data_IF_077007062623
#
_entry.id   IF_077007062623
#
_cell.length_a   1.000
_cell.length_b   1.000
_cell.length_c   1.000
_cell.angle_alpha   90.00
_cell.angle_beta   90.00
_cell.angle_gamma   90.00
#
_symmetry.space_group_name_H-M   'P 1'
#
loop_
_entity.id
_entity.type
_entity.pdbx_description
1 polymer ?
#
# COMPACT_ATOMS: atom_id res chain seq x y z
N UNK A 1 26.11 -4.74 -7.47
CA UNK A 1 24.62 -4.90 -7.24
C UNK A 1 23.65 -6.18 -8.12
N UNK A 2 23.85 -6.26 -9.71
CA UNK A 2 22.68 -7.70 -9.82
C UNK A 2 23.69 -8.97 -8.67
N UNK A 3 24.87 -9.33 -9.10
CA UNK A 3 25.24 -10.55 -8.26
C UNK A 3 24.70 -10.33 -6.70
N UNK A 4 24.71 -9.16 -6.22
CA UNK A 4 23.93 -9.20 -5.06
C UNK A 4 22.61 -9.72 -4.99
N UNK A 5 21.83 -9.26 -6.26
CA UNK A 5 20.51 -9.50 -6.09
C UNK A 5 20.37 -11.12 -6.37
N UNK A 6 20.99 -11.79 -7.02
CA UNK A 6 21.27 -12.99 -7.74
C UNK A 6 21.73 -13.94 -6.20
N UNK A 7 22.69 -13.88 -5.86
CA UNK A 7 22.93 -14.44 -4.72
C UNK A 7 21.99 -14.16 -3.51
N UNK A 8 21.26 -13.20 -3.34
CA UNK A 8 19.98 -12.74 -2.33
C UNK A 8 19.49 -14.03 -2.46
N UNK A 9 18.91 -14.35 -3.94
CA UNK A 9 17.78 -15.44 -4.44
C UNK A 9 18.54 -16.93 -4.11
N UNK A 10 19.70 -17.39 -4.46
CA UNK A 10 20.78 -18.39 -3.91
C UNK A 10 20.75 -18.76 -2.36
N UNK A 11 20.97 -17.85 -1.54
CA UNK A 11 21.23 -18.13 -0.34
C UNK A 11 19.79 -18.07 0.89
N UNK A 12 18.94 -17.61 -0.26
CA UNK A 12 17.47 -17.51 -0.02
C UNK A 12 17.11 -16.03 1.48
N UNK A 13 17.86 -14.97 1.53
CA UNK A 13 18.01 -14.22 1.91
C UNK A 13 16.46 -13.34 2.06
N UNK A 14 15.83 -13.32 2.91
CA UNK A 14 14.33 -12.72 3.02
C UNK A 14 14.20 -11.45 1.98
N UNK A 15 14.77 -10.37 3.11
CA UNK A 15 14.86 -9.12 2.83
C UNK A 15 15.67 -8.44 2.04
N UNK A 16 15.76 -7.32 1.32
CA UNK A 16 16.54 -6.15 0.81
C UNK A 16 17.25 -6.16 2.24
N UNK A 17 16.94 -5.52 3.73
CA UNK A 17 17.79 -5.05 4.16
C UNK A 17 18.51 -6.22 4.93
N UNK A 18 18.05 -7.49 5.34
CA UNK A 18 19.17 -8.87 5.35
C UNK A 18 20.17 -8.97 4.65
N UNK A 19 20.15 -8.77 2.93
CA UNK A 19 20.58 -8.65 2.42
C UNK A 19 22.02 -6.98 2.51
N UNK A 20 21.45 -5.73 2.86
CA UNK A 20 22.83 -5.04 3.04
C UNK A 20 23.62 -4.92 4.29
N UNK A 21 22.33 -5.90 5.32
CA UNK A 21 23.20 -5.83 6.52
C UNK A 21 24.49 -7.08 6.50
N UNK A 22 23.94 -8.24 5.67
CA UNK A 22 25.26 -9.15 5.37
C UNK A 22 26.75 -8.71 4.58
N UNK A 23 26.13 -7.54 3.43
CA UNK A 23 26.93 -7.14 2.79
C UNK A 23 27.92 -6.29 3.53
N UNK A 24 27.43 -5.32 4.83
CA UNK A 24 28.29 -4.86 6.16
C UNK A 24 28.84 -5.57 6.74
N UNK A 25 28.67 -6.80 7.15
CA UNK A 25 29.33 -7.48 7.95
C UNK A 25 30.32 -8.38 7.60
N UNK A 26 30.16 -8.84 6.46
CA UNK A 26 30.82 -10.63 5.54
C UNK A 26 30.93 -9.58 4.68
N UNK A 27 32.66 -9.40 4.72
CA UNK A 27 33.62 -9.11 3.59
C UNK A 27 33.68 -9.74 2.37
N UNK A 28 33.63 -11.71 3.17
CA UNK A 28 33.57 -12.62 1.63
C UNK A 28 32.23 -12.59 0.98
N UNK A 29 31.27 -12.98 1.65
CA UNK A 29 30.44 -12.10 0.29
C UNK A 29 30.30 -10.88 -0.60
N UNK A 30 30.38 -9.54 0.47
CA UNK A 30 31.07 -8.34 -0.31
C UNK A 30 31.67 -8.45 -1.37
N UNK A 31 32.58 -9.20 -1.19
CA UNK A 31 33.74 -9.60 -2.71
C UNK A 31 33.22 -10.66 -3.46
N UNK A 32 32.82 -11.48 -3.58
CA UNK A 32 31.90 -12.33 -4.12
C UNK A 32 30.57 -11.37 -5.03
N UNK A 33 29.62 -10.83 -4.33
CA UNK A 33 29.04 -9.73 -4.86
C UNK A 33 29.52 -9.06 -5.58
N UNK A 34 31.19 -8.83 -6.03
CA UNK A 34 31.73 -7.86 -6.83
C UNK A 34 32.23 -6.44 -6.23
N UNK A 35 31.67 -6.22 -5.21
CA UNK A 35 32.10 -5.04 -4.59
C UNK A 35 33.16 -4.87 -3.64
N UNK A 36 34.24 -4.12 -3.85
CA UNK A 36 35.65 -3.79 -3.45
C UNK A 36 34.93 -3.26 -2.43
N UNK A 37 36.21 -3.34 -1.04
CA UNK A 37 36.42 -2.98 -0.09
C UNK A 37 35.97 -1.54 0.63
N UNK A 38 36.33 -1.04 -0.41
CA UNK A 38 36.34 0.90 -0.43
C UNK A 38 35.22 1.35 -0.95
N UNK A 39 34.51 0.56 -2.03
CA UNK A 39 33.29 0.94 -2.34
C UNK A 39 32.19 1.17 -1.35
N UNK A 40 31.26 2.05 -1.49
CA UNK A 40 30.26 2.33 -0.58
C UNK A 40 28.84 1.14 -0.99
N UNK A 41 28.33 0.13 0.25
CA UNK A 41 27.43 -0.25 -0.20
C UNK A 41 26.59 0.02 -0.43
N UNK A 42 25.20 -0.17 -1.33
CA UNK A 42 23.98 0.82 -1.82
C UNK A 42 23.22 0.34 -0.77
N UNK A 43 22.58 1.68 -1.04
CA UNK A 43 20.84 1.24 0.22
C UNK A 43 20.08 0.68 -0.40
N UNK A 44 18.94 0.37 0.44
CA UNK A 44 17.62 -0.38 -0.23
C UNK A 44 17.15 0.25 -1.25
N UNK A 45 16.94 1.48 -1.23
CA UNK A 45 16.46 2.42 -2.53
C UNK A 45 17.12 2.06 -3.72
N UNK A 46 18.13 1.95 -3.33
CA UNK A 46 19.11 2.13 -4.62
C UNK A 46 18.88 0.14 -5.43
N UNK A 47 18.70 -0.59 -4.38
CA UNK A 47 18.27 -1.96 -4.97
C UNK A 47 16.98 -1.94 -5.41
N UNK A 48 15.72 -1.53 -4.68
CA UNK A 48 14.53 -1.01 -5.36
C UNK A 48 14.27 -0.15 -6.65
N UNK A 49 14.93 0.72 -7.06
CA UNK A 49 15.35 1.26 -8.06
C UNK A 49 15.88 0.44 -9.18
N UNK A 50 16.95 -0.48 -8.90
CA UNK A 50 17.18 -1.35 -10.00
C UNK A 50 16.09 -2.13 -10.48
N UNK A 51 15.66 -3.07 -9.48
CA UNK A 51 14.76 -4.07 -9.47
C UNK A 51 13.59 -3.34 -10.48
N UNK A 52 12.95 -2.20 -10.47
CA UNK A 52 11.93 -2.06 -11.02
C UNK A 52 12.58 -1.30 -12.52
N UNK A 53 13.96 -0.48 -12.28
CA UNK A 53 14.40 -0.79 -14.44
C UNK A 53 15.00 -2.11 -14.66
N UNK A 54 14.91 -3.40 -13.74
CA UNK A 54 14.96 -4.62 -14.54
C UNK A 54 13.67 -4.95 -15.22
N UNK A 55 12.57 -5.10 -14.07
CA UNK A 55 11.00 -5.19 -14.12
C UNK A 55 10.65 -4.26 -15.59
N UNK A 56 10.61 -3.11 -15.99
CA UNK A 56 10.43 -2.63 -16.71
C UNK A 56 11.27 -2.67 -18.31
N UNK A 57 12.54 -3.25 -18.15
CA UNK A 57 13.34 -4.02 -19.48
C UNK A 57 12.96 -5.30 -19.88
N UNK A 58 12.91 -5.37 -21.34
CA UNK A 58 12.95 -6.88 -21.57
C UNK A 58 14.08 -7.64 -21.57
N UNK A 59 15.08 -7.46 -20.49
CA UNK A 59 16.05 -8.18 -20.71
C UNK A 59 15.56 -9.37 -19.93
N UNK A 60 15.02 -9.95 -19.04
CA UNK A 60 14.99 -11.15 -18.52
C UNK A 60 14.33 -12.15 -19.66
N UNK A 61 13.29 -11.44 -20.17
CA UNK A 61 12.84 -12.19 -21.46
C UNK A 61 13.83 -12.75 -22.31
N UNK A 62 14.90 -11.80 -22.37
CA UNK A 62 15.90 -12.06 -23.87
C UNK A 62 17.02 -13.52 -22.87
N UNK A 63 17.00 -13.09 -22.14
CA UNK A 63 17.80 -13.91 -21.28
C UNK A 63 17.22 -15.43 -21.34
N UNK A 64 16.11 -15.46 -20.93
CA UNK A 64 15.47 -16.86 -21.00
C UNK A 64 15.67 -17.21 -21.97
N UNK A 65 14.96 -16.66 -23.49
CA UNK A 65 15.20 -17.06 -24.88
C UNK A 65 16.16 -17.71 -25.30
N UNK A 66 17.38 -16.91 -24.69
CA UNK A 66 18.92 -17.07 -25.13
C UNK A 66 19.17 -18.39 -24.40
N UNK A 67 18.30 -18.87 -23.03
CA UNK A 67 19.06 -19.99 -22.45
C UNK A 67 18.37 -20.97 -22.76
N UNK A 68 16.92 -21.10 -22.96
CA UNK A 68 16.49 -22.02 -23.85
C UNK A 68 16.79 -22.73 -25.43
N UNK A 69 17.02 -21.52 -25.86
CA UNK A 69 18.13 -21.69 -27.04
C UNK A 69 19.35 -22.64 -27.06
N UNK A 70 19.94 -22.17 -26.04
CA UNK A 70 21.19 -23.12 -25.74
C UNK A 70 21.24 -24.47 -25.56
N UNK A 71 19.64 -24.57 -24.24
CA UNK A 71 19.23 -25.66 -24.14
C UNK A 71 19.25 -26.65 -24.91
N UNK A 72 18.01 -26.66 -25.83
CA UNK A 72 17.75 -26.94 -27.49
C UNK A 72 18.99 -27.57 -27.90
N UNK A 73 20.31 -26.30 -27.91
CA UNK A 73 21.29 -26.94 -29.07
C UNK A 73 22.17 -28.08 -28.32
N UNK A 74 22.27 -27.94 -27.15
CA UNK A 74 22.59 -28.81 -26.03
C UNK A 74 22.13 -30.08 -25.93
N UNK A 75 21.10 -30.32 -26.62
CA UNK A 75 20.01 -31.78 -26.53
C UNK A 75 19.59 -31.42 -24.82
N UNK A 76 19.37 -30.62 -23.82
CA UNK A 76 18.99 -30.99 -22.81
C UNK A 76 17.39 -30.84 -23.07
N UNK A 77 16.54 -29.87 -23.73
CA UNK A 77 15.68 -29.78 -24.36
C UNK A 77 15.19 -30.72 -25.93
N UNK A 78 14.74 -31.52 -25.75
CA UNK A 78 14.67 -32.53 -27.20
C UNK A 78 13.07 -32.18 -27.86
N UNK A 79 12.28 -32.16 -26.95
CA UNK A 79 10.42 -31.76 -27.47
C UNK A 79 10.10 -30.26 -27.60
N UNK A 80 9.55 -30.35 -28.53
CA UNK A 80 8.12 -29.24 -29.55
C UNK A 80 7.25 -29.16 -28.03
N UNK A 81 6.97 -29.62 -27.04
CA UNK A 81 5.94 -29.32 -26.25
C UNK A 81 6.48 -28.43 -24.69
N UNK A 82 5.81 -27.64 -24.77
CA UNK A 82 6.05 -26.70 -23.57
C UNK A 82 5.15 -26.34 -22.80
N UNK A 83 5.60 -27.09 -21.37
CA UNK A 83 4.77 -27.16 -20.29
C UNK A 83 4.60 -25.70 -19.42
N UNK A 84 3.52 -24.77 -19.46
CA UNK A 84 3.56 -23.50 -18.82
C UNK A 84 2.18 -24.21 -17.80
N UNK A 85 3.16 -23.85 -16.43
CA UNK A 85 2.33 -23.84 -14.89
C UNK A 85 2.80 -22.56 -14.21
N UNK A 86 1.56 -22.19 -13.30
CA UNK A 86 1.48 -20.80 -12.38
C UNK A 86 1.23 -21.30 -10.83
N UNK A 87 2.29 -21.20 -10.09
CA UNK A 87 2.56 -21.54 -8.92
C UNK A 87 2.39 -20.22 -7.76
N UNK A 88 1.96 -20.15 -6.97
CA UNK A 88 1.63 -19.14 -5.89
C UNK A 88 2.95 -18.85 -5.49
N UNK A 89 3.49 -17.78 -5.40
CA UNK A 89 4.91 -17.36 -4.72
C UNK A 89 3.85 -16.06 -3.86
N UNK A 90 4.66 -15.88 -2.50
CA UNK A 90 4.45 -14.88 -1.55
C UNK A 90 5.70 -14.05 -2.14
N UNK A 91 5.06 -12.31 -1.90
CA UNK A 91 6.73 -11.89 -1.81
C UNK A 91 7.17 -11.39 -0.81
N UNK A 92 8.28 -11.91 -0.60
CA UNK A 92 9.48 -11.03 -0.08
C UNK A 92 9.58 -9.92 0.47
N UNK A 93 9.25 -9.07 -0.11
CA UNK A 93 9.46 -7.44 0.49
C UNK A 93 8.30 -6.40 0.58
N UNK A 94 7.43 -7.56 0.87
CA UNK A 94 5.46 -7.29 0.49
C UNK A 94 5.76 -5.66 1.89
N UNK A 95 5.36 -4.21 1.23
CA UNK A 95 4.73 -3.69 2.40
C UNK A 95 3.79 -3.93 3.40
N UNK A 96 4.05 -3.91 4.57
CA UNK A 96 2.49 -4.57 5.43
C UNK A 96 1.38 -3.87 5.01
N UNK A 97 0.58 -4.82 4.96
CA UNK A 97 -0.90 -4.20 4.71
C UNK A 97 -1.39 -2.95 5.53
N UNK A 98 -1.74 -1.91 4.76
CA UNK A 98 -2.53 -1.26 6.01
C UNK A 98 -3.85 -1.73 6.24
N UNK A 99 -3.14 -1.54 7.49
CA UNK A 99 -4.73 -2.10 7.98
C UNK A 99 -6.06 -0.95 8.19
N UNK A 100 -6.78 -1.09 7.44
CA UNK A 100 -8.30 -0.42 7.17
C UNK A 100 -8.47 0.39 8.83
N UNK A 101 -8.01 1.40 9.07
CA UNK A 101 -8.43 1.70 10.56
C UNK A 101 -10.12 1.70 10.20
N UNK A 102 -10.43 1.36 11.44
CA UNK A 102 -12.17 1.10 11.26
C UNK A 102 -12.49 2.56 11.68
N UNK A 103 -13.50 2.58 10.68
CA UNK A 103 -14.11 4.15 10.87
C UNK A 103 -14.64 4.50 12.55
N UNK A 104 -14.79 5.53 13.07
CA UNK A 104 -14.63 5.84 14.54
C UNK A 104 -16.34 5.61 14.51
N UNK A 105 -16.97 4.90 15.59
CA UNK A 105 -18.10 4.61 15.72
C UNK A 105 -18.85 6.00 16.10
N UNK A 106 -20.15 6.52 15.52
CA UNK A 106 -20.78 7.58 15.47
C UNK A 106 -20.97 7.66 17.46
N UNK A 107 -20.28 8.88 17.62
CA UNK A 107 -20.43 9.01 19.05
C UNK A 107 -21.68 8.78 19.43
N UNK A 108 -22.24 7.90 20.71
CA UNK A 108 -23.62 7.99 21.11
C UNK A 108 -24.00 9.36 21.80
N UNK A 109 -25.23 9.79 21.37
CA UNK A 109 -25.48 11.15 21.79
C UNK A 109 -25.70 10.93 23.48
N UNK A 110 -25.67 11.88 24.38
CA UNK A 110 -25.82 11.43 25.66
C UNK A 110 -27.30 12.56 26.06
N UNK A 111 -27.47 12.00 27.21
CA UNK A 111 -29.03 12.58 27.47
C UNK A 111 -28.93 14.09 27.64
N UNK A 112 -29.56 14.82 26.73
CA UNK A 112 -29.41 16.21 27.21
C UNK A 112 -29.84 16.87 28.51
N UNK A 113 -28.96 17.40 29.06
CA UNK A 113 -29.27 18.03 30.55
C UNK A 113 -30.86 18.17 30.47
N UNK A 114 -31.27 18.65 32.30
CA UNK A 114 -32.56 19.30 32.19
C UNK A 114 -32.73 20.46 31.68
N UNK A 115 -31.83 21.50 31.79
CA UNK A 115 -31.50 22.74 31.46
C UNK A 115 -31.78 23.09 30.06
N UNK A 116 -31.18 22.34 29.46
CA UNK A 116 -30.85 22.53 27.67
C UNK A 116 -32.54 22.34 27.05
N UNK A 117 -33.35 20.98 27.70
CA UNK A 117 -34.35 20.28 27.78
C UNK A 117 -35.23 21.76 27.72
N UNK A 118 -35.36 22.70 28.92
CA UNK A 118 -36.37 23.40 29.75
C UNK A 118 -35.67 24.17 28.66
N UNK A 119 -34.60 25.17 28.27
CA UNK A 119 -34.90 26.10 27.02
C UNK A 119 -35.20 26.20 25.64
N UNK A 120 -34.86 24.97 25.14
CA UNK A 120 -35.34 24.55 23.92
C UNK A 120 -37.23 24.31 23.77
N UNK A 121 -37.21 23.69 24.82
CA UNK A 121 -38.98 24.02 25.10
C UNK A 121 -39.63 25.41 24.91
N UNK A 122 -38.74 26.24 25.97
CA UNK A 122 -39.10 27.52 25.80
C UNK A 122 -39.09 28.49 24.68
N UNK A 123 -38.00 27.78 23.85
CA UNK A 123 -37.73 29.06 22.25
C UNK A 123 -38.98 28.14 21.91
N UNK A 124 -39.48 27.06 21.28
CA UNK A 124 -40.30 26.32 20.79
C UNK A 124 -41.68 26.93 21.00
N UNK A 125 -42.21 27.49 22.40
CA UNK A 125 -43.30 27.71 22.92
C UNK A 125 -43.15 29.44 22.35
N UNK A 126 -42.00 30.27 21.89
CA UNK A 126 -41.61 31.46 21.94
C UNK A 126 -42.22 31.29 20.10
N UNK A 127 -41.67 30.74 19.64
CA UNK A 127 -42.01 30.81 18.15
C UNK A 127 -43.37 30.76 17.73
N UNK A 128 -44.22 29.39 18.32
CA UNK A 128 -45.09 29.44 18.14
C UNK A 128 -45.86 30.44 18.63
N UNK A 129 -45.82 31.40 19.91
CA UNK A 129 -47.07 32.74 20.19
C UNK A 129 -46.44 33.40 18.81
N UNK A 130 -45.20 33.75 18.50
CA UNK A 130 -44.83 34.31 17.89
C UNK A 130 -45.51 34.06 15.80
N UNK A 131 -45.99 32.80 15.62
CA UNK A 131 -46.57 32.39 14.68
C UNK A 131 -47.92 33.15 14.57
N UNK A 132 -48.84 32.68 15.39
CA UNK A 132 -50.11 32.56 16.19
C UNK A 132 -50.49 34.06 16.12
N UNK A 133 -49.48 35.54 16.16
CA UNK A 133 -49.61 36.56 16.15
C UNK A 133 -49.79 36.79 15.36
N UNK A 134 -49.08 36.51 14.28
CA UNK A 134 -49.34 36.47 12.83
C UNK A 134 -50.01 36.22 11.82
N UNK A 135 -50.28 35.12 12.21
CA UNK A 135 -51.84 34.81 11.84
C UNK A 135 -52.77 35.48 12.70
N UNK A 136 -52.77 36.07 13.89
CA UNK A 136 -53.93 36.80 14.27
C UNK A 136 -54.18 38.28 13.46
N UNK A 137 -53.10 38.68 13.25
CA UNK A 137 -52.76 40.23 12.78
C UNK A 137 -53.08 40.41 11.18
N UNK A 138 -52.58 39.06 10.11
CA UNK A 138 -53.14 38.20 8.86
C UNK A 138 -54.89 38.72 9.12
N UNK A 139 -55.51 37.79 10.07
CA UNK A 139 -56.96 37.69 9.88
C UNK A 139 -57.65 38.72 10.47
N UNK A 140 -57.21 39.84 11.33
CA UNK A 140 -57.77 41.17 11.49
C UNK A 140 -58.12 41.93 10.68
N UNK A 141 -56.65 41.76 9.35
CA UNK A 141 -56.73 42.91 8.32
C UNK A 141 -57.57 42.37 7.37
N UNK A 142 -57.64 40.98 6.78
CA UNK A 142 -58.50 40.95 6.22
C UNK A 142 -60.28 40.98 6.24
N UNK A 143 -60.66 41.25 7.81
CA UNK A 143 -62.05 41.31 8.61
C UNK A 143 -62.09 42.38 8.23
N UNK A 144 -61.81 43.74 8.31
CA UNK A 144 -61.30 45.17 7.92
C UNK A 144 -61.26 45.64 6.51
N UNK A 145 -61.57 44.77 5.64
CA UNK A 145 -62.11 44.68 4.09
C UNK A 145 -63.31 43.84 3.89
#
# INVERSE_FOLDING_TARGET
>A
MIYSLVARDLERIPTIKDLIKRLKHDYMFRLNCGFLLSDAIPSEASHTRMLSKIAESPVLERVQETLILQAMTEGFITDDTVAIDATHIEARDQAPSNEEKSKPEPKKRGRKSKEEKKNGFKNKRNEKRLSLFSRKELKLNLMRL
#
